data_IF_388945561154
#
_entry.id   IF_388945561154
#
_cell.length_a   1.000
_cell.length_b   1.000
_cell.length_c   1.000
_cell.angle_alpha   90.00
_cell.angle_beta   90.00
_cell.angle_gamma   90.00
#
_symmetry.space_group_name_H-M   'P 1'
#
loop_
_entity.id
_entity.type
_entity.pdbx_description
1 polymer ?
#
# COMPACT_ATOMS: atom_id res chain seq x y z
N UNK A 1 -2.27 2.42 -32.94
CA UNK A 1 -1.47 3.87 -32.83
C UNK A 1 -1.12 3.99 -31.39
N UNK A 2 0.19 4.12 -31.97
CA UNK A 2 1.46 4.19 -30.38
C UNK A 2 0.81 5.97 -29.86
N UNK A 3 0.55 5.65 -28.34
CA UNK A 3 0.48 7.02 -27.83
C UNK A 3 1.65 6.43 -26.64
N UNK A 4 2.69 6.73 -27.07
CA UNK A 4 4.28 6.72 -26.17
C UNK A 4 3.38 7.67 -25.42
N UNK A 5 3.89 7.33 -24.39
CA UNK A 5 3.62 8.29 -22.86
C UNK A 5 4.74 9.83 -23.07
N UNK A 6 5.55 9.71 -23.83
CA UNK A 6 5.89 11.08 -24.52
C UNK A 6 5.51 11.53 -25.06
N UNK A 7 3.67 11.44 -25.40
CA UNK A 7 2.71 12.28 -26.11
C UNK A 7 1.58 12.90 -25.52
N UNK A 8 1.37 12.57 -24.10
CA UNK A 8 0.34 13.28 -23.66
C UNK A 8 1.23 14.70 -23.36
N UNK A 9 -0.09 15.48 -23.61
CA UNK A 9 -0.02 16.56 -23.09
C UNK A 9 -0.08 17.56 -21.63
N UNK A 10 -0.28 16.72 -20.67
CA UNK A 10 0.00 17.03 -19.49
C UNK A 10 0.96 16.38 -18.33
N UNK A 11 2.27 15.40 -19.21
CA UNK A 11 3.26 15.14 -18.96
C UNK A 11 4.53 15.91 -19.79
N UNK A 12 3.78 16.42 -20.80
CA UNK A 12 4.72 17.28 -21.78
C UNK A 12 4.58 18.50 -20.82
N UNK A 13 3.64 18.98 -20.61
CA UNK A 13 3.57 19.91 -19.70
C UNK A 13 4.46 19.79 -18.15
N UNK A 14 4.00 18.75 -17.60
CA UNK A 14 5.00 18.55 -16.18
C UNK A 14 6.28 18.65 -16.23
N UNK A 15 6.98 17.78 -17.71
CA UNK A 15 8.09 18.11 -18.07
C UNK A 15 8.87 19.43 -18.08
N UNK A 16 7.51 20.20 -18.97
CA UNK A 16 8.78 21.57 -19.00
C UNK A 16 8.09 22.49 -18.04
N UNK A 17 7.38 21.96 -17.38
CA UNK A 17 7.21 23.03 -15.79
C UNK A 17 8.49 22.74 -15.13
N UNK A 18 8.89 21.54 -14.67
CA UNK A 18 9.84 20.73 -14.42
C UNK A 18 11.69 20.90 -15.09
N UNK A 19 11.58 21.27 -16.46
CA UNK A 19 12.78 21.31 -16.70
C UNK A 19 13.82 22.46 -16.34
N UNK A 20 13.19 23.46 -15.93
CA UNK A 20 14.18 24.70 -15.45
C UNK A 20 14.72 24.45 -14.43
N UNK A 21 14.07 23.71 -12.96
CA UNK A 21 14.56 23.18 -12.12
C UNK A 21 15.76 21.72 -12.10
N UNK A 22 14.91 20.95 -13.27
CA UNK A 22 15.97 19.94 -13.54
C UNK A 22 17.49 20.35 -13.98
N UNK A 23 17.42 21.56 -15.14
CA UNK A 23 18.42 22.13 -15.19
C UNK A 23 19.57 22.65 -14.84
N UNK A 24 18.76 23.55 -13.61
CA UNK A 24 18.95 24.15 -12.83
C UNK A 24 19.69 23.76 -11.09
N UNK A 25 19.27 22.26 -11.28
CA UNK A 25 19.67 21.24 -10.63
C UNK A 25 20.81 20.29 -11.01
N UNK A 26 20.97 20.11 -12.40
CA UNK A 26 22.20 19.44 -12.91
C UNK A 26 23.41 20.63 -13.47
N UNK A 27 23.20 21.89 -13.56
CA UNK A 27 24.41 22.71 -13.74
C UNK A 27 24.52 23.58 -12.88
N UNK A 28 24.08 23.64 -11.53
CA UNK A 28 24.40 24.91 -10.97
C UNK A 28 23.93 24.01 -9.07
N UNK A 29 23.66 22.91 -9.07
CA UNK A 29 23.06 22.17 -7.32
C UNK A 29 24.32 21.70 -6.76
N UNK A 30 24.35 22.21 -5.69
CA UNK A 30 25.27 21.33 -4.56
C UNK A 30 25.59 20.17 -4.97
N UNK A 31 24.72 19.52 -5.40
CA UNK A 31 25.12 17.87 -5.91
C UNK A 31 26.02 17.90 -6.60
N UNK A 32 26.60 18.72 -8.00
CA UNK A 32 27.45 18.57 -8.57
C UNK A 32 28.83 19.03 -7.69
N UNK A 33 28.66 19.43 -6.22
CA UNK A 33 30.31 19.97 -5.76
C UNK A 33 30.74 18.61 -5.27
N UNK A 34 32.44 18.68 -5.37
CA UNK A 34 32.85 17.63 -5.11
C UNK A 34 33.17 17.38 -3.36
N UNK A 35 33.00 18.57 -2.59
CA UNK A 35 32.99 17.76 -1.26
C UNK A 35 31.72 17.19 -0.97
N UNK A 36 30.26 17.55 -1.32
CA UNK A 36 28.90 16.88 -1.51
C UNK A 36 29.18 15.59 -1.49
N UNK A 37 29.84 15.28 -3.05
CA UNK A 37 30.22 13.91 -3.65
C UNK A 37 31.33 12.95 -2.35
N UNK A 38 32.31 13.14 -1.93
CA UNK A 38 33.33 13.32 -0.95
C UNK A 38 32.24 12.50 0.20
N UNK A 39 31.26 13.81 0.49
CA UNK A 39 30.50 13.19 2.33
C UNK A 39 29.56 12.28 1.37
N UNK A 40 28.92 12.12 0.74
CA UNK A 40 28.47 10.71 0.38
C UNK A 40 29.03 9.60 0.36
N UNK A 41 30.68 9.54 -0.13
CA UNK A 41 31.06 8.68 -0.20
C UNK A 41 31.87 8.09 1.01
N UNK A 42 32.42 9.14 2.10
CA UNK A 42 32.55 9.10 2.83
C UNK A 42 31.99 8.26 4.31
N UNK A 43 30.94 8.82 4.13
CA UNK A 43 28.99 8.04 4.82
C UNK A 43 28.87 6.67 5.00
N UNK A 44 28.93 6.38 3.20
CA UNK A 44 29.07 4.86 2.85
C UNK A 44 29.66 3.99 3.45
N UNK A 45 31.34 4.94 3.33
CA UNK A 45 32.46 3.69 3.41
C UNK A 45 32.56 3.80 5.23
N UNK A 46 31.75 5.03 5.54
CA UNK A 46 31.54 4.71 7.63
C UNK A 46 30.92 3.68 7.76
N UNK A 47 29.51 3.64 6.86
CA UNK A 47 28.41 2.65 7.08
C UNK A 47 29.09 1.25 6.78
N UNK A 48 29.74 0.70 6.08
CA UNK A 48 30.19 -0.33 5.86
C UNK A 48 31.25 -0.58 6.64
N UNK A 49 32.36 -0.07 7.60
CA UNK A 49 33.29 -0.06 8.32
C UNK A 49 32.39 -0.43 10.08
N UNK A 50 31.25 0.65 10.22
CA UNK A 50 30.82 0.79 11.70
C UNK A 50 29.21 0.05 11.49
N UNK A 51 29.33 -1.40 12.46
CA UNK A 51 28.10 -1.63 12.84
C UNK A 51 26.76 -0.80 13.37
N UNK A 52 26.92 0.03 12.91
CA UNK A 52 25.65 0.92 13.59
C UNK A 52 24.48 0.92 12.46
N UNK A 53 23.34 0.31 13.21
CA UNK A 53 22.03 -0.05 12.05
C UNK A 53 20.97 0.86 12.99
N UNK A 54 21.50 1.93 13.18
CA UNK A 54 20.35 3.00 14.01
C UNK A 54 20.41 4.24 12.50
N UNK A 55 19.35 4.81 12.26
CA UNK A 55 18.71 5.72 11.46
C UNK A 55 19.74 6.87 12.03
N UNK A 56 20.61 7.53 11.16
CA UNK A 56 21.15 8.98 11.61
C UNK A 56 21.02 10.29 10.63
N UNK A 57 21.00 11.35 11.16
CA UNK A 57 20.76 12.19 10.25
C UNK A 57 21.69 13.15 10.48
N UNK A 58 22.49 13.81 9.46
CA UNK A 58 23.88 14.36 9.44
C UNK A 58 23.31 15.44 8.51
N UNK A 59 23.41 16.82 10.49
CA UNK A 59 22.94 18.00 9.29
C UNK A 59 24.48 19.04 9.50
N UNK A 60 24.56 19.68 8.30
CA UNK A 60 25.67 20.54 8.12
C UNK A 60 25.19 21.89 7.21
N UNK A 61 25.77 22.92 7.68
CA UNK A 61 25.26 24.52 6.64
C UNK A 61 26.18 23.53 5.46
N UNK A 62 25.35 24.41 4.36
CA UNK A 62 25.90 24.58 3.03
C UNK A 62 27.60 25.22 2.92
N UNK A 63 27.89 26.65 3.81
CA UNK A 63 28.41 27.10 3.87
C UNK A 63 30.12 25.95 4.45
N UNK A 64 29.63 25.19 5.79
CA UNK A 64 30.86 24.45 5.91
C UNK A 64 31.10 22.92 5.28
N UNK A 65 29.76 22.94 4.51
CA UNK A 65 30.09 21.39 3.37
C UNK A 65 31.17 22.15 2.10
N UNK A 66 30.51 23.37 1.92
CA UNK A 66 31.73 23.66 0.76
C UNK A 66 33.17 24.39 1.55
N UNK A 67 33.23 23.88 2.55
CA UNK A 67 34.62 24.51 2.94
C UNK A 67 35.28 23.21 3.97
N UNK A 68 34.43 22.18 3.44
CA UNK A 68 34.78 20.29 4.53
C UNK A 68 36.53 20.15 4.67
N UNK A 69 37.29 20.29 5.51
CA UNK A 69 38.31 20.22 6.07
C UNK A 69 39.06 18.95 5.24
N UNK A 70 40.22 19.28 4.86
CA UNK A 70 41.06 18.58 4.31
C UNK A 70 41.54 17.34 4.45
N UNK A 71 41.53 16.88 6.03
CA UNK A 71 41.37 15.96 6.76
C UNK A 71 40.07 14.88 6.92
N UNK A 72 39.58 15.00 6.07
CA UNK A 72 37.67 15.07 6.38
C UNK A 72 37.48 12.90 6.31
N UNK A 73 38.88 12.39 5.47
CA UNK A 73 38.63 10.81 5.87
C UNK A 73 38.96 10.22 7.12
N UNK A 74 39.64 11.16 7.98
CA UNK A 74 40.17 10.95 9.11
C UNK A 74 38.91 11.49 10.30
N UNK A 75 38.47 12.47 10.30
CA UNK A 75 37.15 13.40 10.90
C UNK A 75 36.12 12.56 10.86
N UNK A 76 35.48 12.01 9.87
CA UNK A 76 34.61 11.24 9.41
C UNK A 76 34.79 9.86 10.60
N UNK A 77 35.51 9.18 10.60
CA UNK A 77 36.06 8.25 11.51
C UNK A 77 35.97 8.38 12.91
N UNK A 78 36.68 9.61 13.40
CA UNK A 78 36.00 10.48 14.48
C UNK A 78 35.17 9.88 15.06
N UNK A 79 33.96 10.41 13.87
CA UNK A 79 33.03 11.27 14.13
C UNK A 79 32.20 9.65 14.32
N UNK A 80 31.89 8.73 13.27
CA UNK A 80 31.15 7.27 13.61
C UNK A 80 31.73 6.82 15.17
N UNK A 81 32.54 6.87 15.52
CA UNK A 81 33.69 6.26 16.97
C UNK A 81 32.89 7.38 18.44
N UNK A 82 32.52 8.56 17.98
CA UNK A 82 31.88 9.33 18.79
C UNK A 82 30.93 8.56 19.91
N UNK A 83 30.78 8.78 20.96
CA UNK A 83 29.89 8.56 22.06
C UNK A 83 28.40 8.62 21.64
N UNK A 84 28.52 10.15 21.20
CA UNK A 84 27.30 10.70 21.20
C UNK A 84 26.78 10.81 19.65
N UNK A 85 27.61 10.58 18.50
CA UNK A 85 27.15 10.45 17.43
C UNK A 85 26.69 9.01 17.61
N UNK A 86 26.95 7.94 18.15
CA UNK A 86 26.55 6.17 18.50
C UNK A 86 25.27 6.83 18.99
N UNK A 87 24.82 7.50 20.04
CA UNK A 87 24.29 7.32 21.13
C UNK A 87 22.56 8.35 20.30
N UNK A 88 22.86 9.54 19.37
CA UNK A 88 21.51 10.50 18.62
C UNK A 88 21.84 9.99 17.47
N UNK A 89 20.34 10.49 17.08
CA UNK A 89 20.11 10.89 15.44
C UNK A 89 20.47 11.79 14.63
N UNK A 90 20.17 13.30 15.09
CA UNK A 90 20.19 14.03 14.36
C UNK A 90 21.66 14.50 15.29
N UNK A 91 22.21 14.33 14.31
CA UNK A 91 24.10 15.16 14.29
C UNK A 91 24.36 16.29 13.21
N UNK A 92 24.44 17.35 14.34
CA UNK A 92 25.14 18.73 13.23
C UNK A 92 26.19 18.46 13.78
N UNK A 93 27.02 18.92 12.24
CA UNK A 93 28.41 19.13 12.30
C UNK A 93 28.91 20.12 12.08
N UNK A 94 30.21 20.49 11.80
CA UNK A 94 30.82 21.64 11.04
C UNK A 94 31.32 21.35 9.95
N UNK A 95 32.37 22.04 9.38
CA UNK A 95 32.94 21.91 8.50
C UNK A 95 34.68 21.32 8.68
N UNK A 96 34.59 20.61 10.06
CA UNK A 96 35.79 19.65 10.72
C UNK A 96 35.14 18.53 10.90
N UNK A 97 34.12 18.65 10.21
CA UNK A 97 33.04 17.08 11.13
C UNK A 97 32.97 16.43 12.62
N UNK A 98 32.96 17.64 12.77
CA UNK A 98 32.85 18.20 14.70
C UNK A 98 31.36 18.13 14.93
N UNK A 99 30.92 17.27 15.85
CA UNK A 99 29.85 17.79 16.35
C UNK A 99 29.22 19.73 16.89
N UNK A 100 28.88 19.72 16.84
CA UNK A 100 27.88 21.01 17.24
C UNK A 100 27.09 20.86 17.89
N UNK A 101 25.84 20.46 17.61
CA UNK A 101 24.72 19.55 18.39
C UNK A 101 24.37 18.47 17.97
N UNK A 102 23.93 17.63 19.15
CA UNK A 102 23.47 16.24 19.09
C UNK A 102 22.03 15.65 19.68
N UNK A 103 20.93 15.67 18.79
CA UNK A 103 19.82 15.19 19.92
C UNK A 103 19.10 13.91 19.39
N UNK A 104 18.18 13.38 20.07
CA UNK A 104 17.46 12.26 19.17
C UNK A 104 15.81 12.01 19.23
N UNK A 105 16.14 13.14 18.50
CA UNK A 105 14.33 13.59 18.06
C UNK A 105 13.90 12.46 17.55
N UNK A 106 12.36 12.19 17.83
CA UNK A 106 11.71 10.70 17.17
C UNK A 106 10.65 11.44 16.51
N UNK A 107 10.74 11.47 14.77
CA UNK A 107 9.84 11.64 13.79
C UNK A 107 9.05 10.51 13.48
N UNK A 108 7.90 10.11 13.62
CA UNK A 108 7.30 9.24 13.38
C UNK A 108 6.73 8.86 12.36
N UNK A 109 6.79 9.84 11.36
CA UNK A 109 5.71 10.22 9.98
C UNK A 109 7.10 10.48 8.82
N UNK A 110 7.03 9.89 7.53
CA UNK A 110 7.65 9.70 6.35
C UNK A 110 7.38 11.45 5.85
N UNK A 111 6.20 11.87 5.67
CA UNK A 111 5.55 13.37 5.54
C UNK A 111 6.35 14.20 6.40
N UNK A 112 5.95 14.38 7.19
CA UNK A 112 6.52 15.39 8.28
C UNK A 112 7.95 15.60 8.38
N UNK A 113 8.73 14.64 8.12
CA UNK A 113 10.51 14.48 8.11
C UNK A 113 10.58 15.32 6.85
N UNK A 114 9.83 14.80 5.82
CA UNK A 114 10.09 14.96 4.03
C UNK A 114 10.19 16.68 4.14
N UNK A 115 8.64 17.02 4.90
CA UNK A 115 7.96 18.62 4.86
C UNK A 115 9.19 19.50 5.84
N UNK A 116 10.06 18.86 6.53
CA UNK A 116 10.64 19.60 7.68
C UNK A 116 12.23 19.74 7.33
N UNK A 117 12.54 18.89 6.50
CA UNK A 117 14.26 18.35 5.89
C UNK A 117 13.90 19.69 4.35
N UNK A 118 13.18 19.63 3.72
CA UNK A 118 12.67 20.36 2.78
C UNK A 118 12.53 22.37 3.12
N UNK A 119 11.83 22.10 3.78
CA UNK A 119 12.03 23.94 4.40
C UNK A 119 13.41 23.98 5.14
N UNK A 120 14.09 23.00 5.90
CA UNK A 120 15.44 23.35 6.65
C UNK A 120 16.26 23.36 5.35
N UNK A 121 16.54 23.00 4.35
CA UNK A 121 17.47 22.67 2.83
C UNK A 121 16.97 23.68 2.22
N UNK A 122 16.15 24.59 1.98
CA UNK A 122 15.83 26.04 1.42
C UNK A 122 16.61 26.91 2.31
N UNK A 123 16.75 26.65 3.67
CA UNK A 123 17.70 28.00 4.52
C UNK A 123 19.62 27.72 4.00
N UNK A 124 19.52 26.70 3.33
CA UNK A 124 21.01 26.47 3.24
C UNK A 124 21.69 25.50 4.32
N UNK A 125 20.38 24.90 4.46
CA UNK A 125 21.35 23.30 5.42
C UNK A 125 21.30 22.26 4.83
N UNK A 126 21.90 21.03 4.26
CA UNK A 126 22.17 19.82 3.85
C UNK A 126 22.07 18.49 5.01
N UNK A 127 21.33 18.22 4.56
CA UNK A 127 20.88 16.88 5.49
C UNK A 127 20.58 15.93 4.82
N UNK A 128 22.33 14.41 5.12
CA UNK A 128 22.07 13.14 5.07
C UNK A 128 21.86 12.42 5.72
N UNK A 129 21.42 11.65 5.71
CA UNK A 129 20.23 10.36 6.01
C UNK A 129 21.13 9.53 5.96
N UNK A 130 21.23 8.41 6.63
CA UNK A 130 21.68 6.93 6.79
C UNK A 130 20.62 6.43 7.31
N UNK A 131 20.76 5.18 6.15
CA UNK A 131 19.33 4.23 7.43
C UNK A 131 20.01 2.71 7.61
N UNK A 132 19.54 2.47 8.28
CA UNK A 132 20.42 1.15 8.93
C UNK A 132 20.61 -0.24 8.17
N UNK A 133 20.23 0.03 6.71
CA UNK A 133 20.32 -0.58 5.49
C UNK A 133 21.27 -0.39 4.53
N UNK A 134 21.81 0.86 4.79
CA UNK A 134 22.69 1.29 3.97
C UNK A 134 22.07 2.22 2.87
N UNK A 135 20.83 2.32 2.70
CA UNK A 135 20.51 3.64 1.79
C UNK A 135 20.99 5.24 2.27
N UNK A 136 21.31 5.77 1.88
CA UNK A 136 21.85 7.03 1.65
C UNK A 136 20.15 7.85 0.86
N UNK A 137 19.93 8.64 1.58
CA UNK A 137 18.53 9.76 1.36
C UNK A 137 19.79 10.88 1.82
N UNK A 138 19.30 12.51 1.56
CA UNK A 138 19.70 13.36 1.21
C UNK A 138 18.53 14.83 0.44
N UNK A 139 18.40 15.82 1.60
CA UNK A 139 18.40 16.93 1.24
C UNK A 139 18.86 18.12 0.53
N UNK A 140 18.62 18.72 -0.55
CA UNK A 140 19.68 20.09 -0.68
C UNK A 140 18.30 21.00 -1.66
N UNK A 141 18.85 22.24 -1.16
CA UNK A 141 17.87 22.88 -1.85
C UNK A 141 16.35 22.86 -1.58
N UNK A 142 15.80 22.33 -0.69
CA UNK A 142 14.23 22.16 -0.69
C UNK A 142 14.08 21.34 -1.62
N UNK A 143 15.09 20.17 -2.51
CA UNK A 143 14.84 18.69 -2.60
C UNK A 143 15.11 17.66 -2.38
N UNK A 144 14.62 16.69 -1.76
CA UNK A 144 14.79 15.25 -1.54
C UNK A 144 15.77 14.71 -2.77
N UNK A 145 16.89 13.66 -2.64
CA UNK A 145 17.15 12.69 -3.73
C UNK A 145 17.95 11.61 -2.63
N UNK A 146 18.47 10.19 -3.29
CA UNK A 146 19.46 9.53 -2.75
C UNK A 146 18.68 7.85 -3.23
N UNK A 147 18.93 6.75 -2.68
CA UNK A 147 18.78 5.83 -3.12
C UNK A 147 17.11 5.46 -2.58
N UNK A 148 16.61 6.00 -1.67
CA UNK A 148 15.17 5.78 -1.36
C UNK A 148 14.18 6.62 -1.35
N UNK A 149 12.62 6.08 -0.70
CA UNK A 149 11.62 7.89 -0.19
C UNK A 149 11.54 7.14 1.22
N UNK A 150 12.21 6.24 2.07
CA UNK A 150 12.56 5.88 3.20
C UNK A 150 12.98 7.43 4.21
N UNK A 151 12.92 8.02 4.94
CA UNK A 151 13.03 9.23 5.67
C UNK A 151 13.07 8.61 7.22
N UNK A 152 12.81 7.35 7.78
CA UNK A 152 12.67 7.17 9.45
C UNK A 152 12.46 5.83 8.99
N UNK A 153 13.00 4.82 9.99
CA UNK A 153 13.19 3.61 10.70
C UNK A 153 11.69 2.71 10.71
N UNK A 154 10.74 3.17 11.16
CA UNK A 154 9.32 2.69 11.26
C UNK A 154 8.82 2.20 10.02
N UNK A 155 8.83 3.48 9.62
CA UNK A 155 8.44 2.65 7.74
C UNK A 155 9.24 2.38 7.26
N UNK A 156 10.44 2.41 7.22
CA UNK A 156 11.07 1.17 6.24
C UNK A 156 11.29 0.35 6.89
N UNK A 157 11.02 -0.39 8.27
CA UNK A 157 10.92 -1.52 8.56
C UNK A 157 9.93 -2.38 8.48
N UNK A 158 8.85 -1.50 8.88
CA UNK A 158 7.20 -1.56 8.12
C UNK A 158 7.03 -2.05 6.60
N UNK A 159 8.18 -1.74 5.97
CA UNK A 159 8.05 -2.15 4.47
C UNK A 159 8.65 -3.31 4.51
N UNK A 160 10.02 -3.39 5.18
CA UNK A 160 11.07 -4.83 4.60
C UNK A 160 10.24 -5.80 5.27
N UNK A 161 9.26 -5.71 6.73
CA UNK A 161 8.56 -6.44 7.40
C UNK A 161 7.20 -7.03 6.00
N UNK A 162 7.13 -6.41 5.19
CA UNK A 162 5.69 -7.25 4.24
C UNK A 162 6.38 -7.64 3.26
N UNK A 163 5.47 -9.14 2.53
CA UNK A 163 5.58 -9.85 2.05
C UNK A 163 5.72 -9.43 0.99
N UNK A 164 6.36 -10.46 -0.69
CA UNK A 164 6.23 -10.10 -2.06
C UNK A 164 4.76 -10.22 -2.40
N UNK A 165 4.42 -10.07 -3.39
CA UNK A 165 3.21 -10.34 -4.16
C UNK A 165 3.08 -11.91 -4.52
N UNK A 166 4.25 -12.61 -4.84
CA UNK A 166 4.16 -13.91 -5.03
C UNK A 166 3.80 -15.12 -3.43
N UNK A 167 3.72 -14.61 -2.23
CA UNK A 167 3.10 -15.02 -0.95
C UNK A 167 1.76 -14.49 -0.94
N UNK A 168 1.09 -13.87 -2.00
CA UNK A 168 -0.13 -13.47 -1.84
C UNK A 168 -0.87 -14.86 -1.03
N UNK A 169 -1.01 -15.78 -1.60
CA UNK A 169 -2.04 -16.88 -1.24
C UNK A 169 -1.97 -17.11 0.75
N UNK A 170 -0.25 -17.28 0.99
CA UNK A 170 -0.57 -17.55 2.71
C UNK A 170 -0.57 -15.85 3.23
N UNK A 171 -0.98 -14.65 2.51
CA UNK A 171 -1.64 -13.33 3.72
C UNK A 171 -2.96 -13.81 3.25
N UNK A 172 -3.61 -14.43 2.20
CA UNK A 172 -4.99 -14.64 2.20
C UNK A 172 -6.00 -15.79 3.17
N UNK A 173 -4.73 -16.51 3.34
CA UNK A 173 -5.22 -17.75 4.43
C UNK A 173 -5.08 -16.85 5.69
N UNK A 174 -3.97 -16.39 5.92
CA UNK A 174 -4.16 -15.23 7.18
C UNK A 174 -5.30 -14.49 7.76
N UNK A 175 -5.48 -13.94 6.49
CA UNK A 175 -6.78 -12.84 6.40
C UNK A 175 -8.66 -14.34 6.85
N UNK A 176 -8.39 -15.10 6.08
CA UNK A 176 -9.51 -16.10 6.10
C UNK A 176 -9.32 -16.82 7.72
N UNK A 177 -8.60 -16.71 8.57
CA UNK A 177 -8.06 -16.79 10.13
C UNK A 177 -8.74 -15.62 10.70
N UNK A 178 -7.93 -14.58 10.70
CA UNK A 178 -8.55 -12.99 11.07
C UNK A 178 -10.09 -12.88 11.04
N UNK A 179 -10.80 -13.08 9.86
CA UNK A 179 -11.96 -13.16 9.48
C UNK A 179 -12.93 -14.05 10.81
N UNK A 180 -12.93 -15.22 10.95
CA UNK A 180 -12.89 -15.81 12.00
C UNK A 180 -13.00 -15.21 13.70
N UNK A 181 -12.14 -14.42 13.61
CA UNK A 181 -12.28 -13.54 15.16
C UNK A 181 -13.14 -12.59 15.04
N UNK A 182 -14.73 -12.63 16.37
CA UNK A 182 -15.41 -11.83 16.76
C UNK A 182 -15.24 -9.96 16.66
N UNK A 183 -14.17 -9.57 16.70
CA UNK A 183 -13.48 -8.49 16.28
C UNK A 183 -13.54 -8.03 14.96
N UNK A 184 -13.34 -8.96 14.04
CA UNK A 184 -13.11 -8.96 13.00
C UNK A 184 -14.54 -9.07 12.12
N UNK A 185 -15.31 -10.45 12.03
CA UNK A 185 -16.54 -10.17 11.54
C UNK A 185 -17.45 -9.88 11.84
N UNK A 186 -17.57 -9.19 13.09
CA UNK A 186 -18.88 -8.13 13.76
C UNK A 186 -19.14 -7.09 13.28
N UNK A 187 -18.02 -6.45 12.26
CA UNK A 187 -18.65 -5.25 11.40
C UNK A 187 -19.43 -5.95 9.80
N UNK A 188 -19.15 -7.27 9.27
CA UNK A 188 -19.72 -7.61 8.24
C UNK A 188 -21.65 -7.30 8.25
N UNK A 189 -21.46 -8.19 10.03
CA UNK A 189 -23.17 -8.69 10.30
C UNK A 189 -23.95 -7.44 11.17
N UNK A 190 -25.41 -7.62 10.93
CA UNK A 190 -26.22 -6.93 11.37
C UNK A 190 -26.06 -6.97 13.07
N UNK A 191 -26.37 -6.11 14.23
CA UNK A 191 -26.03 -6.11 15.67
C UNK A 191 -27.16 -6.90 16.12
N UNK A 192 -27.66 -7.66 17.36
CA UNK A 192 -28.38 -8.20 17.70
C UNK A 192 -29.51 -7.20 17.91
N UNK A 193 -28.89 -5.82 18.37
CA UNK A 193 -29.96 -5.01 19.03
C UNK A 193 -30.54 -4.52 17.66
N UNK A 194 -30.26 -4.39 16.78
CA UNK A 194 -30.85 -4.06 15.44
C UNK A 194 -32.04 -5.29 15.10
N UNK A 195 -31.33 -6.49 14.88
CA UNK A 195 -32.10 -7.64 14.95
C UNK A 195 -33.64 -8.04 15.25
N UNK A 196 -33.52 -7.31 16.75
CA UNK A 196 -34.93 -7.29 17.50
C UNK A 196 -35.63 -6.19 16.78
N UNK A 197 -34.92 -4.62 16.71
CA UNK A 197 -35.55 -3.88 15.86
C UNK A 197 -36.28 -4.03 14.71
N UNK A 198 -35.91 -5.00 13.75
CA UNK A 198 -36.04 -5.27 12.42
C UNK A 198 -37.11 -6.86 12.49
N UNK A 199 -36.91 -7.41 13.51
CA UNK A 199 -38.25 -7.88 13.36
C UNK A 199 -39.68 -7.59 13.89
N UNK A 200 -39.91 -6.49 14.93
CA UNK A 200 -41.05 -5.82 14.43
C UNK A 200 -40.97 -5.05 13.62
N UNK A 201 -40.12 -4.54 12.90
CA UNK A 201 -40.22 -3.53 11.58
C UNK A 201 -41.06 -4.50 10.59
N UNK A 202 -40.77 -5.82 10.76
CA UNK A 202 -40.89 -6.91 9.57
C UNK A 202 -42.23 -7.60 9.86
N UNK A 203 -42.87 -7.51 10.92
CA UNK A 203 -44.02 -8.05 11.95
C UNK A 203 -43.71 -9.44 12.02
N UNK A 204 -42.43 -9.66 12.00
CA UNK A 204 -42.34 -11.47 12.11
C UNK A 204 -43.23 -12.17 13.37
N UNK A 205 -43.65 -13.64 13.52
CA UNK A 205 -44.18 -13.93 13.94
C UNK A 205 -42.99 -14.59 14.79
N UNK A 206 -42.31 -15.16 14.89
CA UNK A 206 -41.54 -15.61 15.53
C UNK A 206 -40.72 -14.85 16.71
N UNK A 207 -40.45 -16.05 17.95
CA UNK A 207 -40.01 -15.12 18.69
C UNK A 207 -38.55 -14.58 18.70
N UNK A 208 -38.21 -13.88 19.69
CA UNK A 208 -37.31 -13.01 19.56
C UNK A 208 -36.00 -13.70 19.27
N UNK A 209 -35.66 -14.65 20.26
CA UNK A 209 -34.40 -15.64 19.83
C UNK A 209 -34.44 -16.12 18.72
N UNK A 210 -35.78 -17.15 18.16
CA UNK A 210 -35.71 -17.88 17.26
C UNK A 210 -35.58 -16.59 15.61
N UNK A 211 -35.98 -15.73 15.77
CA UNK A 211 -35.76 -14.49 14.52
C UNK A 211 -34.18 -14.14 14.69
N UNK A 212 -33.96 -14.17 15.90
CA UNK A 212 -32.27 -13.73 15.89
C UNK A 212 -31.10 -14.78 15.12
N UNK A 213 -31.79 -16.08 15.86
CA UNK A 213 -30.68 -17.04 15.01
C UNK A 213 -30.76 -17.42 13.68
N UNK A 214 -32.15 -17.55 13.51
CA UNK A 214 -32.68 -17.38 11.93
C UNK A 214 -32.04 -16.21 10.95
N UNK A 215 -31.58 -15.00 11.76
CA UNK A 215 -30.92 -14.01 10.72
C UNK A 215 -29.62 -13.57 11.25
N UNK A 216 -28.80 -14.59 12.13
CA UNK A 216 -27.91 -14.53 12.71
C UNK A 216 -26.55 -13.89 11.17
N UNK A 217 -26.70 -14.22 10.14
CA UNK A 217 -25.93 -14.28 9.18
C UNK A 217 -26.08 -13.35 8.06
N UNK A 218 -27.27 -12.04 8.68
CA UNK A 218 -27.71 -11.42 7.70
C UNK A 218 -26.74 -10.01 8.12
N UNK A 219 -26.28 -9.70 6.42
CA UNK A 219 -25.26 -8.51 7.01
C UNK A 219 -25.98 -7.16 6.39
N UNK A 220 -24.55 -6.31 6.94
CA UNK A 220 -25.04 -5.26 7.11
C UNK A 220 -25.08 -4.44 5.54
N UNK A 221 -25.45 -3.35 5.38
CA UNK A 221 -25.59 -2.42 3.96
C UNK A 221 -24.65 -2.81 3.04
N UNK A 222 -24.64 -2.44 2.17
CA UNK A 222 -22.67 -2.33 1.45
C UNK A 222 -21.97 -3.41 1.42
N UNK A 223 -22.45 -4.91 1.67
CA UNK A 223 -20.88 -5.36 2.04
C UNK A 223 -20.43 -6.17 1.35
N UNK A 224 -20.15 -5.77 0.08
CA UNK A 224 -19.22 -5.77 -0.75
C UNK A 224 -18.12 -5.31 -0.67
N UNK A 225 -18.32 -3.49 -0.55
CA UNK A 225 -17.76 -2.59 -0.26
C UNK A 225 -16.64 -2.66 1.03
N UNK A 226 -17.56 -3.56 2.24
CA UNK A 226 -16.84 -3.29 3.57
C UNK A 226 -15.97 -4.23 3.28
N UNK A 227 -16.41 -5.43 2.63
CA UNK A 227 -15.33 -6.61 2.47
C UNK A 227 -14.24 -5.92 1.46
N UNK A 228 -14.44 -5.43 0.46
CA UNK A 228 -13.28 -5.09 -0.44
C UNK A 228 -12.23 -4.25 0.64
N UNK A 229 -12.69 -3.01 1.32
CA UNK A 229 -12.25 -1.61 1.56
C UNK A 229 -11.30 -2.52 3.02
N UNK A 230 -11.81 -3.73 3.54
CA UNK A 230 -10.97 -4.02 4.94
C UNK A 230 -9.57 -5.14 4.05
N UNK A 231 -10.11 -5.87 3.41
CA UNK A 231 -9.36 -6.62 2.61
C UNK A 231 -8.15 -5.64 1.95
N UNK A 232 -8.58 -5.11 1.50
CA UNK A 232 -7.24 -3.75 1.14
C UNK A 232 -6.32 -3.26 2.24
N UNK A 233 -7.14 -2.80 2.79
CA UNK A 233 -6.43 -2.51 4.16
C UNK A 233 -5.36 -3.36 4.94
N UNK A 234 -5.79 -4.52 4.95
CA UNK A 234 -5.23 -5.58 5.19
C UNK A 234 -4.03 -6.01 4.22
N UNK A 235 -4.25 -6.35 3.26
CA UNK A 235 -3.59 -6.74 1.95
C UNK A 235 -2.41 -5.64 2.43
N UNK A 236 -2.32 -4.39 2.56
CA UNK A 236 -1.84 -3.04 2.35
C UNK A 236 -0.41 -3.14 3.44
N UNK A 237 -1.37 -3.69 4.47
CA UNK A 237 -0.47 -3.93 5.93
C UNK A 237 0.49 -4.75 6.11
N UNK A 238 0.50 -5.67 5.05
CA UNK A 238 0.82 -7.38 4.79
C UNK A 238 2.08 -7.51 3.22
N UNK A 239 1.79 -6.66 2.49
CA UNK A 239 1.92 -6.90 0.94
C UNK A 239 3.22 -5.81 0.93
N UNK A 240 4.11 -5.84 0.20
CA UNK A 240 5.11 -5.20 0.20
C UNK A 240 4.94 -4.88 -1.69
N UNK A 241 3.71 -4.09 -1.74
CA UNK A 241 2.87 -4.48 -3.58
C UNK A 241 2.47 -2.81 -3.07
N UNK A 242 2.29 -2.22 -4.34
CA UNK A 242 1.66 -1.07 -4.94
C UNK A 242 0.61 -0.63 -5.24
N UNK A 243 -0.47 -0.21 -4.59
CA UNK A 243 -1.93 -0.01 -4.29
C UNK A 243 -1.85 1.12 -5.01
N UNK A 244 -3.26 1.04 -6.08
CA UNK A 244 -3.25 2.09 -6.59
C UNK A 244 -4.39 2.30 -6.28
N UNK A 245 -5.09 3.89 -5.86
CA UNK A 245 -6.31 4.56 -5.39
C UNK A 245 -6.80 5.27 -6.27
N UNK A 246 -7.95 5.14 -6.21
CA UNK A 246 -9.06 5.87 -7.46
C UNK A 246 -8.91 6.80 -7.96
N UNK A 247 -8.90 8.12 -7.19
CA UNK A 247 -8.51 9.27 -7.61
C UNK A 247 -7.34 9.25 -8.60
N UNK A 248 -6.60 8.32 -9.07
CA UNK A 248 -4.94 8.50 -9.43
C UNK A 248 -4.76 7.30 -10.92
N UNK A 249 -6.38 6.63 -11.03
CA UNK A 249 -6.59 5.45 -11.67
C UNK A 249 -6.68 6.15 -13.32
N UNK A 250 -6.73 5.43 -14.12
CA UNK A 250 -7.22 5.70 -15.81
C UNK A 250 -8.39 5.09 -15.53
N UNK A 251 -9.60 5.62 -16.00
CA UNK A 251 -10.63 5.25 -16.18
C UNK A 251 -11.02 3.68 -16.56
N UNK A 252 -10.08 2.90 -17.35
CA UNK A 252 -10.53 1.56 -17.96
C UNK A 252 -10.25 0.82 -16.16
N UNK A 253 -9.26 1.62 -15.14
CA UNK A 253 -8.79 0.82 -14.27
C UNK A 253 -9.94 1.26 -12.76
N UNK A 254 -10.58 2.11 -13.01
CA UNK A 254 -11.96 2.77 -11.94
C UNK A 254 -12.45 1.27 -11.41
N UNK A 255 -12.84 0.83 -12.83
CA UNK A 255 -14.03 -0.07 -12.34
C UNK A 255 -13.92 -1.62 -11.60
N UNK A 256 -12.60 -1.76 -11.77
CA UNK A 256 -11.82 -2.83 -10.57
C UNK A 256 -11.50 -2.20 -9.08
N UNK A 257 -12.41 -3.39 -8.48
CA UNK A 257 -12.09 -3.39 -6.84
C UNK A 257 -10.91 -2.80 -6.16
N UNK A 258 -10.29 -3.91 -6.29
CA UNK A 258 -8.68 -3.33 -5.70
C UNK A 258 -7.42 -3.39 -7.02
N UNK A 259 -6.70 -3.10 -7.01
CA UNK A 259 -5.63 -2.70 -7.97
C UNK A 259 -4.39 -2.80 -7.42
N UNK A 260 -3.36 -3.60 -7.90
CA UNK A 260 -2.11 -3.60 -7.30
C UNK A 260 -0.81 -3.73 -8.10
N UNK A 261 0.34 -3.11 -7.78
CA UNK A 261 1.45 -3.28 -8.83
C UNK A 261 2.49 -4.47 -8.18
N UNK A 262 3.20 -5.16 -8.19
CA UNK A 262 3.80 -5.71 -8.17
C UNK A 262 5.31 -4.81 -7.32
N UNK A 263 5.83 -5.83 -6.31
CA UNK A 263 7.23 -4.80 -6.17
C UNK A 263 7.97 -4.25 -7.35
N UNK A 264 8.68 -5.11 -8.42
CA UNK A 264 9.04 -4.48 -9.31
C UNK A 264 8.53 -3.33 -10.26
N UNK A 265 7.02 -2.82 -9.64
CA UNK A 265 6.67 -1.81 -10.52
C UNK A 265 6.23 -2.54 -11.91
N UNK A 266 6.32 -3.50 -11.96
CA UNK A 266 5.71 -3.70 -13.78
C UNK A 266 4.66 -4.71 -14.18
N UNK A 267 3.83 -5.61 -13.18
CA UNK A 267 3.00 -6.00 -13.24
C UNK A 267 1.66 -5.69 -12.69
N UNK A 268 0.54 -5.31 -13.69
CA UNK A 268 -0.75 -5.06 -12.96
C UNK A 268 -1.36 -6.58 -12.65
N UNK A 269 -1.73 -6.45 -11.31
CA UNK A 269 -2.65 -7.26 -10.47
C UNK A 269 -4.34 -6.49 -10.15
N UNK A 270 -5.03 -7.09 -9.96
CA UNK A 270 -6.52 -6.96 -9.62
C UNK A 270 -6.96 -7.98 -8.51
N UNK A 271 -7.90 -7.71 -7.71
CA UNK A 271 -9.08 -8.15 -7.44
C UNK A 271 -9.94 -8.05 -7.19
N UNK A 272 -10.96 -8.23 -7.96
CA UNK A 272 -12.50 -8.42 -8.25
C UNK A 272 -13.10 -9.09 -6.86
N UNK A 273 -14.41 -8.23 -6.71
CA UNK A 273 -15.13 -8.77 -5.28
C UNK A 273 -16.32 -9.06 -5.31
N UNK A 274 -16.53 -9.85 -4.58
CA UNK A 274 -18.17 -10.19 -4.66
C UNK A 274 -18.65 -10.87 -3.23
N UNK A 275 -19.87 -10.87 -3.26
CA UNK A 275 -20.47 -11.43 -1.73
C UNK A 275 -21.47 -12.24 -2.24
N UNK A 276 -22.21 -13.11 -1.71
CA UNK A 276 -23.15 -14.03 -1.22
C UNK A 276 -24.00 -14.15 0.10
N UNK A 277 -25.37 -14.45 0.03
CA UNK A 277 -26.18 -13.80 1.31
C UNK A 277 -26.48 -12.88 1.15
N UNK A 278 -27.78 -12.65 2.25
CA UNK A 278 -28.35 -11.18 2.41
C UNK A 278 -28.13 -10.34 3.08
N UNK A 279 -28.16 -9.09 2.63
CA UNK A 279 -28.07 -7.95 3.71
C UNK A 279 -29.32 -7.46 3.88
N UNK A 280 -29.32 -6.75 4.98
CA UNK A 280 -30.15 -5.45 5.35
C UNK A 280 -30.32 -4.94 4.24
N UNK A 281 -31.97 -3.89 4.10
CA UNK A 281 -32.19 -3.03 3.04
C UNK A 281 -31.32 -1.68 3.72
N UNK A 282 -31.06 -0.61 3.28
CA UNK A 282 -30.61 0.88 3.32
C UNK A 282 -31.02 1.49 4.31
N UNK A 283 -32.19 1.34 4.34
CA UNK A 283 -33.10 1.74 5.02
C UNK A 283 -33.08 1.19 6.74
N UNK A 284 -32.74 -0.06 7.14
CA UNK A 284 -32.30 -0.65 8.22
C UNK A 284 -34.00 -0.97 8.67
N UNK A 285 -34.83 -0.92 8.18
CA UNK A 285 -36.15 -2.07 8.13
C UNK A 285 -36.43 -2.71 8.01
N UNK A 286 -36.48 -3.27 6.72
CA UNK A 286 -36.30 -4.57 5.71
C UNK A 286 -35.34 -5.02 5.55
N UNK A 287 -35.16 -6.47 5.22
CA UNK A 287 -34.19 -7.40 4.17
C UNK A 287 -33.83 -6.12 2.93
N UNK A 288 -32.78 -6.47 2.42
CA UNK A 288 -31.52 -5.68 1.29
C UNK A 288 -31.90 -7.04 0.37
N UNK A 289 -31.01 -6.71 -0.32
CA UNK A 289 -30.79 -7.88 -1.29
C UNK A 289 -29.81 -9.51 -1.02
N UNK A 290 -30.70 -10.22 -1.81
CA UNK A 290 -29.71 -11.47 -1.41
C UNK A 290 -29.45 -11.65 -2.49
N UNK A 291 -27.81 -12.75 -2.31
CA UNK A 291 -27.38 -12.73 -3.98
C UNK A 291 -26.96 -14.04 -3.46
N UNK A 292 -27.56 -14.66 -4.57
CA UNK A 292 -27.61 -16.74 -4.28
C UNK A 292 -26.20 -16.77 -5.28
N UNK A 293 -25.32 -17.87 -5.06
CA UNK A 293 -24.15 -17.96 -5.60
C UNK A 293 -24.08 -18.43 -6.79
N UNK A 294 -25.59 -18.62 -7.48
CA UNK A 294 -25.52 -19.09 -9.18
C UNK A 294 -26.78 -18.44 -9.44
N UNK A 295 -26.40 -17.40 -10.49
CA UNK A 295 -25.03 -16.77 -11.21
C UNK A 295 -24.38 -16.07 -10.72
N UNK A 296 -24.29 -15.60 -10.06
CA UNK A 296 -23.40 -14.41 -9.40
C UNK A 296 -22.62 -14.50 -10.00
N UNK A 297 -21.85 -15.74 -9.05
CA UNK A 297 -20.61 -15.90 -8.85
C UNK A 297 -19.88 -16.82 -10.30
N UNK A 298 -20.94 -17.78 -10.64
CA UNK A 298 -20.74 -18.56 -11.58
C UNK A 298 -21.97 -18.79 -12.34
N UNK A 299 -22.13 -18.13 -13.75
CA UNK A 299 -20.76 -17.79 -14.21
C UNK A 299 -20.58 -16.48 -14.60
N UNK A 300 -21.50 -15.20 -13.59
CA UNK A 300 -21.44 -13.89 -14.04
C UNK A 300 -20.01 -13.41 -13.58
N UNK A 301 -19.57 -13.27 -12.52
CA UNK A 301 -18.55 -12.54 -11.85
C UNK A 301 -17.11 -13.28 -12.88
N UNK A 302 -17.12 -14.66 -13.29
CA UNK A 302 -15.94 -14.76 -14.00
C UNK A 302 -16.04 -14.26 -15.37
N UNK A 303 -17.09 -14.22 -15.97
CA UNK A 303 -17.43 -13.43 -17.02
C UNK A 303 -16.93 -11.94 -17.01
N UNK A 304 -17.40 -11.22 -16.31
CA UNK A 304 -16.96 -9.94 -15.81
C UNK A 304 -15.39 -9.50 -15.66
N UNK A 305 -14.49 -10.74 -14.75
CA UNK A 305 -13.04 -10.22 -14.81
C UNK A 305 -12.11 -11.02 -15.93
N UNK A 306 -12.93 -11.97 -16.73
CA UNK A 306 -12.25 -12.22 -18.31
C UNK A 306 -12.70 -11.38 -18.77
N UNK A 307 -13.32 -10.24 -18.91
CA UNK A 307 -13.50 -9.62 -19.97
C UNK A 307 -12.78 -7.95 -19.50
N UNK A 308 -12.47 -7.90 -18.00
CA UNK A 308 -12.16 -6.83 -17.60
C UNK A 308 -10.54 -7.07 -18.39
N UNK A 309 -9.64 -8.29 -17.60
CA UNK A 309 -8.16 -8.80 -18.45
C UNK A 309 -8.15 -8.42 -19.84
N UNK A 310 -9.62 -9.22 -20.88
CA UNK A 310 -9.26 -8.71 -22.34
C UNK A 310 -9.16 -7.44 -22.70
N UNK A 311 -9.55 -6.91 -22.12
CA UNK A 311 -9.98 -5.57 -22.40
C UNK A 311 -8.78 -4.56 -22.36
N UNK A 312 -8.33 -4.91 -21.19
CA UNK A 312 -6.91 -4.60 -20.51
C UNK A 312 -5.84 -5.07 -21.02
N UNK A 313 -5.71 -6.09 -21.63
CA UNK A 313 -5.15 -6.59 -22.76
C UNK A 313 -4.90 -5.89 -24.35
N UNK A 314 -6.25 -5.71 -24.68
CA UNK A 314 -6.50 -5.01 -25.93
C UNK A 314 -5.71 -3.56 -26.12
N UNK A 315 -5.84 -3.28 -25.06
CA UNK A 315 -5.36 -1.90 -24.23
C UNK A 315 -3.40 -1.54 -23.92
N UNK A 316 -3.01 -3.19 -24.23
CA UNK A 316 -1.69 -3.10 -23.96
C UNK A 316 -1.09 -2.69 -22.45
N UNK A 317 -1.75 -2.61 -21.50
CA UNK A 317 -1.71 -3.08 -20.19
C UNK A 317 -1.43 -4.44 -19.65
N UNK A 318 -0.17 -4.38 -19.52
CA UNK A 318 0.13 -5.81 -18.98
C UNK A 318 -0.28 -6.37 -17.41
N UNK A 319 -1.50 -7.05 -17.72
CA UNK A 319 -1.98 -7.42 -16.22
C UNK A 319 -1.45 -8.72 -16.48
N UNK A 320 -0.81 -9.17 -15.39
CA UNK A 320 -0.49 -10.67 -15.09
C UNK A 320 -1.41 -11.40 -14.42
N UNK A 321 -1.90 -11.09 -13.53
CA UNK A 321 -3.25 -11.91 -12.99
C UNK A 321 -4.42 -11.04 -12.44
N UNK A 322 -5.63 -11.67 -12.85
CA UNK A 322 -7.00 -11.63 -11.91
C UNK A 322 -7.43 -12.42 -11.15
N UNK A 323 -7.63 -11.65 -10.04
CA UNK A 323 -8.18 -12.27 -9.30
C UNK A 323 -9.71 -12.50 -8.78
N UNK A 324 -10.84 -13.22 -8.50
CA UNK A 324 -11.47 -13.37 -7.61
C UNK A 324 -11.90 -13.45 -6.24
N UNK A 325 -12.38 -13.00 -5.17
CA UNK A 325 -12.23 -12.78 -4.05
C UNK A 325 -13.80 -13.02 -3.90
N UNK A 326 -14.69 -13.59 -3.17
CA UNK A 326 -15.77 -14.09 -2.43
C UNK A 326 -16.01 -13.77 -1.10
N UNK A 327 -16.77 -13.18 0.00
CA UNK A 327 -17.32 -13.07 1.33
C UNK A 327 -18.34 -14.06 1.16
N UNK A 328 -18.12 -15.19 1.88
CA UNK A 328 -19.30 -15.89 1.65
C UNK A 328 -20.24 -16.12 3.00
N UNK A 329 -21.19 -15.59 3.47
CA UNK A 329 -22.30 -15.39 4.39
C UNK A 329 -23.11 -16.22 4.47
N UNK A 330 -23.76 -17.47 3.45
CA UNK A 330 -24.58 -18.56 3.37
C UNK A 330 -24.45 -19.04 5.18
N UNK A 331 -25.43 -19.82 5.68
CA UNK A 331 -25.57 -20.07 6.47
C UNK A 331 -25.59 -21.50 6.64
N UNK A 332 -26.04 -22.25 5.35
CA UNK A 332 -25.88 -23.49 5.15
C UNK A 332 -24.06 -24.33 4.61
N UNK A 333 -23.74 -24.89 5.05
CA UNK A 333 -22.55 -25.47 4.83
C UNK A 333 -22.86 -26.33 3.07
N UNK A 334 -22.23 -25.26 2.43
CA UNK A 334 -23.13 -25.49 0.91
C UNK A 334 -20.92 -25.59 0.26
N UNK A 335 -20.86 -25.79 -0.70
CA UNK A 335 -19.42 -25.70 -1.67
C UNK A 335 -18.77 -24.43 -1.82
N UNK A 336 -18.00 -24.21 -2.07
CA UNK A 336 -17.02 -23.19 -2.77
C UNK A 336 -17.85 -22.50 -3.74
N UNK A 337 -18.06 -21.72 -3.89
CA UNK A 337 -19.23 -20.35 -4.92
C UNK A 337 -18.81 -20.59 -6.20
N UNK A 338 -16.82 -20.56 -6.32
CA UNK A 338 -16.68 -21.38 -7.77
C UNK A 338 -16.57 -22.27 -8.39
N UNK A 339 -17.46 -23.35 -7.40
CA UNK A 339 -17.59 -24.73 -8.27
C UNK A 339 -18.70 -24.82 -9.21
N UNK A 340 -18.16 -25.49 -10.41
CA UNK A 340 -18.79 -25.68 -11.61
C UNK A 340 -18.80 -24.51 -12.77
N UNK A 341 -17.73 -23.93 -12.31
CA UNK A 341 -17.08 -23.18 -13.25
C UNK A 341 -16.17 -23.66 -14.73
N UNK A 342 -16.89 -23.76 -15.99
CA UNK A 342 -15.38 -23.98 -17.20
C UNK A 342 -15.27 -23.13 -18.29
N UNK A 343 -14.41 -23.55 -18.90
CA UNK A 343 -14.12 -22.27 -19.93
C UNK A 343 -15.32 -22.15 -21.05
N UNK A 344 -15.65 -22.90 -21.50
CA UNK A 344 -16.88 -23.14 -21.99
C UNK A 344 -17.88 -22.28 -21.86
N UNK A 345 -18.38 -22.26 -20.27
CA UNK A 345 -19.03 -20.61 -20.33
C UNK A 345 -18.42 -19.19 -19.91
N UNK A 346 -17.46 -19.04 -20.79
CA UNK A 346 -16.68 -17.71 -21.43
C UNK A 346 -17.09 -18.02 -22.40
N UNK A 347 -17.36 -15.77 -22.95
CA UNK A 347 -17.46 -16.13 -24.28
C UNK A 347 -16.37 -15.94 -24.97
N UNK A 348 -16.45 -16.89 -26.69
CA UNK A 348 -15.06 -17.40 -27.00
C UNK A 348 -14.13 -16.06 -27.15
N UNK A 349 -14.34 -14.86 -27.41
CA UNK A 349 -13.39 -13.53 -27.39
C UNK A 349 -12.52 -13.08 -26.02
N UNK A 350 -12.84 -13.98 -24.84
CA UNK A 350 -12.60 -14.14 -23.35
C UNK A 350 -12.16 -14.91 -22.95
N UNK A 351 -12.25 -16.20 -23.90
CA UNK A 351 -11.40 -17.50 -23.14
C UNK A 351 -9.83 -17.49 -23.25
N UNK A 352 -9.03 -16.58 -24.03
CA UNK A 352 -7.61 -16.44 -23.50
C UNK A 352 -7.29 -16.12 -22.77
N UNK A 353 -7.82 -15.07 -21.88
CA UNK A 353 -7.71 -14.27 -20.66
C UNK A 353 -8.10 -15.36 -19.30
N UNK A 354 -9.20 -16.57 -19.97
CA UNK A 354 -9.54 -16.83 -18.53
C UNK A 354 -8.36 -17.71 -18.01
N UNK A 355 -7.54 -18.14 -18.64
CA UNK A 355 -6.05 -18.85 -17.44
C UNK A 355 -4.91 -17.22 -16.75
N UNK A 356 -5.74 -16.20 -16.97
CA UNK A 356 -5.09 -15.31 -15.65
C UNK A 356 -5.83 -14.97 -15.23
N UNK A 357 -7.79 -15.91 -14.87
CA UNK A 357 -8.22 -15.24 -13.87
C UNK A 357 -7.95 -16.25 -12.83
N UNK A 358 -7.50 -16.16 -11.71
CA UNK A 358 -7.22 -17.21 -10.77
C UNK A 358 -8.74 -16.93 -9.41
N UNK A 359 -9.76 -17.73 -9.31
CA UNK A 359 -10.75 -18.01 -8.34
C UNK A 359 -9.88 -18.31 -6.86
N UNK A 360 -10.13 -17.34 -5.78
CA UNK A 360 -9.55 -17.91 -4.60
C UNK A 360 -10.72 -18.40 -4.20
N UNK A 361 -10.49 -19.50 -3.24
CA UNK A 361 -11.70 -19.88 -2.16
C UNK A 361 -12.18 -19.02 -1.63
N UNK A 362 -13.62 -19.60 -1.38
CA UNK A 362 -14.72 -18.25 -0.43
C UNK A 362 -14.24 -17.71 0.90
N UNK A 363 -14.31 -16.97 1.50
CA UNK A 363 -14.02 -16.03 2.75
C UNK A 363 -15.10 -15.94 3.44
N UNK A 364 -15.30 -17.69 3.74
CA UNK A 364 -16.46 -18.05 4.32
C UNK A 364 -16.41 -17.48 5.90
N UNK A 365 -17.81 -16.83 6.33
CA UNK A 365 -17.95 -16.21 7.70
C UNK A 365 -18.93 -17.11 8.59
N UNK A 366 -18.91 -17.76 9.61
CA UNK A 366 -19.99 -17.99 10.56
C UNK A 366 -20.30 -17.10 11.34
N UNK A 367 -21.30 -16.64 11.61
CA UNK A 367 -21.52 -15.53 12.52
C UNK A 367 -21.99 -16.34 13.74
N UNK A 368 -21.15 -17.09 14.32
CA UNK A 368 -21.50 -17.95 15.72
C UNK A 368 -21.74 -17.16 17.27
N UNK A 369 -21.46 -15.71 16.65
CA UNK A 369 -21.84 -14.87 18.28
C UNK A 369 -22.52 -13.62 17.59
N UNK A 370 -23.75 -12.90 17.33
CA UNK A 370 -24.37 -11.80 16.95
C UNK A 370 -24.28 -11.06 18.08
N UNK A 371 -23.58 -9.69 17.42
CA UNK A 371 -23.16 -8.81 19.26
C UNK A 371 -24.44 -8.42 19.38
#
# INVERSE_FOLDING_TARGET
>A
MKTRFSQDDNFKELLKRNQASIIDAASNGLEADDNFKLMLSLIKAMRDKYNDNSFKYFVILEEDLQNLTSEADSAIDKLFANPLFIQNRHIVIDSELKIVEANNELHNNNNEIRRLFTEMSKSGIVIFMLASDGIINYFVNGRDGGDSIFYESSTLHSFIQKRPLTELKEVLEEYRKRLKLRDTYSKFFVEKSHLKSLRVDVKSELSEDKFIEANKQLLRNTPEDCFRDDLRLFLKEKLNVFFIPKEGMLENLKRLDIVMIDEDGQGLYFIEVKRVGTSIHPSGKDFGTEYKAKPRIVPDAFKQSTEYITELLAENIDVKLGYLAVFDARNETLPDTGVGMSIDKIPEKDRPSFYKHIKIDDFRVINEHPN
#
